data_IF_122062353561
#
_entry.id   IF_122062353561
#
_cell.length_a   1.000
_cell.length_b   1.000
_cell.length_c   1.000
_cell.angle_alpha   90.00
_cell.angle_beta   90.00
_cell.angle_gamma   90.00
#
_symmetry.space_group_name_H-M   'P 1'
#
loop_
_entity.id
_entity.type
_entity.pdbx_description
1 polymer ?
#
# COMPACT_ATOMS: atom_id res chain seq x y z
N UNK A 1 -29.85 65.73 38.16
CA UNK A 1 -30.04 64.41 37.67
C UNK A 1 -28.63 64.46 36.10
N UNK A 2 -27.75 64.08 35.89
CA UNK A 2 -27.37 63.53 34.49
C UNK A 2 -26.03 62.64 35.28
N UNK A 3 -26.43 61.05 34.53
CA UNK A 3 -25.45 60.17 34.69
C UNK A 3 -24.32 60.25 33.79
N UNK A 4 -23.43 59.84 34.20
CA UNK A 4 -22.26 59.91 33.40
C UNK A 4 -21.54 58.43 33.37
N UNK A 5 -22.18 57.13 32.71
CA UNK A 5 -21.32 56.67 32.09
C UNK A 5 -19.99 56.60 32.60
N UNK A 6 -19.64 55.70 33.19
CA UNK A 6 -17.65 55.22 32.66
C UNK A 6 -17.64 54.16 31.64
N UNK A 7 -17.12 55.15 30.53
CA UNK A 7 -17.15 54.21 29.77
C UNK A 7 -15.61 53.16 29.81
N UNK A 8 -15.24 52.50 29.41
CA UNK A 8 -13.86 51.56 29.19
C UNK A 8 -12.84 52.06 28.58
N UNK A 9 -11.55 52.73 29.17
CA UNK A 9 -10.80 53.58 28.07
C UNK A 9 -9.86 52.46 27.16
N UNK A 10 -10.29 52.73 25.93
CA UNK A 10 -9.65 52.43 24.32
C UNK A 10 -8.42 52.17 24.87
N UNK A 11 -8.22 53.17 25.28
CA UNK A 11 -6.28 54.18 25.49
C UNK A 11 -5.13 52.94 26.09
N UNK A 12 -5.66 52.15 26.94
CA UNK A 12 -4.62 51.49 27.89
C UNK A 12 -3.80 50.21 27.02
N UNK A 13 -4.09 49.79 25.59
CA UNK A 13 -3.58 48.98 24.73
C UNK A 13 -2.68 49.80 24.25
N UNK A 14 -2.41 51.18 23.74
CA UNK A 14 -1.49 52.03 23.10
C UNK A 14 -0.53 52.23 23.89
N UNK A 15 -0.16 52.53 25.17
CA UNK A 15 0.38 53.64 25.83
C UNK A 15 1.54 52.34 26.43
N UNK A 16 1.47 51.23 27.06
CA UNK A 16 2.09 50.45 27.78
C UNK A 16 3.00 49.76 26.90
N UNK A 17 2.57 49.45 24.94
CA UNK A 17 3.32 49.03 24.46
C UNK A 17 4.78 48.20 24.69
N UNK A 18 5.38 49.24 25.14
CA UNK A 18 6.70 49.08 25.03
C UNK A 18 7.15 48.37 26.69
N UNK A 19 6.84 48.72 27.72
CA UNK A 19 6.60 47.90 28.76
C UNK A 19 6.62 46.41 28.88
N UNK A 20 5.28 46.11 27.85
CA UNK A 20 5.09 44.45 27.18
C UNK A 20 5.70 43.79 26.64
N UNK A 21 6.25 44.89 25.82
CA UNK A 21 7.07 44.16 24.60
C UNK A 21 8.88 43.71 25.71
N UNK A 22 9.07 44.71 26.31
CA UNK A 22 10.03 44.61 27.44
C UNK A 22 10.02 42.61 27.83
N UNK A 23 8.88 42.58 28.74
CA UNK A 23 8.17 41.82 30.01
C UNK A 23 8.03 40.25 29.05
N UNK A 24 7.60 40.51 27.52
CA UNK A 24 7.23 39.05 27.47
C UNK A 24 8.14 39.08 25.63
N UNK A 25 9.66 39.91 25.79
CA UNK A 25 10.37 39.47 24.76
C UNK A 25 10.78 38.32 24.32
N UNK A 26 10.73 37.36 25.33
CA UNK A 26 11.13 35.97 25.40
C UNK A 26 10.50 35.05 25.11
N UNK A 27 8.80 34.89 25.47
CA UNK A 27 7.65 34.21 24.43
C UNK A 27 7.71 34.81 23.09
N UNK A 28 7.84 36.39 22.69
CA UNK A 28 7.91 36.80 21.32
C UNK A 28 9.36 35.97 20.52
N UNK A 29 9.64 36.05 20.95
CA UNK A 29 11.34 35.27 19.92
C UNK A 29 11.39 33.92 20.22
N UNK A 30 10.64 32.96 21.03
CA UNK A 30 10.44 32.06 20.78
C UNK A 30 8.94 31.34 19.81
N UNK A 31 8.11 32.67 20.03
CA UNK A 31 7.03 32.05 19.07
C UNK A 31 7.53 32.76 17.80
N UNK A 32 8.12 33.43 17.33
CA UNK A 32 8.60 33.81 16.04
C UNK A 32 9.54 32.69 15.47
N UNK A 33 10.35 31.97 16.54
CA UNK A 33 11.47 30.90 16.11
C UNK A 33 10.35 29.71 15.85
N UNK A 34 8.81 29.31 16.05
CA UNK A 34 8.33 28.19 16.04
C UNK A 34 7.66 28.81 14.80
N UNK A 35 7.12 29.95 14.48
CA UNK A 35 6.66 30.17 12.49
C UNK A 35 8.00 29.60 11.96
N UNK A 36 9.27 30.45 11.93
CA UNK A 36 10.33 30.19 11.23
C UNK A 36 10.35 28.84 11.22
N UNK A 37 10.65 27.89 12.16
CA UNK A 37 10.31 26.48 11.73
C UNK A 37 9.43 25.70 11.10
N UNK A 38 7.94 26.12 11.47
CA UNK A 38 7.00 26.07 11.02
C UNK A 38 6.65 26.44 9.84
N UNK A 39 7.07 27.08 9.38
CA UNK A 39 7.56 27.91 7.75
C UNK A 39 8.11 27.31 6.99
N UNK A 40 9.60 26.85 7.59
CA UNK A 40 10.97 25.87 7.22
C UNK A 40 10.61 24.34 6.80
N UNK A 41 10.12 23.90 7.85
CA UNK A 41 9.24 22.29 7.96
C UNK A 41 8.18 22.38 7.07
N UNK A 42 7.57 23.08 6.96
CA UNK A 42 6.43 23.36 6.05
C UNK A 42 6.58 23.20 4.32
N UNK A 43 8.06 24.36 4.34
CA UNK A 43 8.70 24.82 3.43
C UNK A 43 9.38 23.06 2.69
N UNK A 44 9.87 22.29 3.41
CA UNK A 44 10.58 21.45 3.28
C UNK A 44 9.89 20.14 3.12
N UNK A 45 8.27 19.64 3.70
CA UNK A 45 7.27 18.92 3.35
C UNK A 45 7.29 19.11 1.77
N UNK A 46 7.02 21.02 1.56
CA UNK A 46 6.15 20.56 0.11
C UNK A 46 7.61 20.97 -0.85
N UNK A 47 8.93 20.91 -0.51
CA UNK A 47 10.30 21.32 -1.29
C UNK A 47 11.17 19.97 -1.32
N UNK A 48 10.74 18.96 -0.90
CA UNK A 48 11.35 17.47 -1.40
C UNK A 48 11.31 16.86 -2.61
N UNK A 49 10.52 17.23 -3.73
CA UNK A 49 10.31 16.71 -5.38
C UNK A 49 10.96 17.59 -5.99
N UNK A 50 12.49 17.51 -5.73
CA UNK A 50 12.99 17.93 -7.77
C UNK A 50 13.80 17.03 -7.74
N UNK A 51 13.36 15.61 -7.64
CA UNK A 51 14.68 14.26 -8.49
C UNK A 51 13.44 14.43 -9.68
N UNK A 52 14.61 14.16 -10.41
CA UNK A 52 14.68 14.04 -11.68
C UNK A 52 13.80 12.90 -11.80
N UNK A 53 12.75 13.17 -12.97
CA UNK A 53 11.38 11.68 -13.71
C UNK A 53 12.17 10.78 -13.74
N UNK A 54 13.25 10.38 -14.14
CA UNK A 54 14.22 9.37 -14.62
C UNK A 54 14.87 8.47 -13.49
N UNK A 55 14.96 9.31 -12.39
CA UNK A 55 15.62 8.64 -10.97
C UNK A 55 14.20 8.47 -10.18
N UNK A 56 12.62 8.76 -10.23
CA UNK A 56 11.78 8.08 -9.87
C UNK A 56 11.37 6.85 -11.13
N UNK A 57 11.46 6.88 -12.28
CA UNK A 57 11.27 5.65 -12.97
C UNK A 57 12.19 4.71 -12.64
N UNK A 58 13.80 5.02 -12.53
CA UNK A 58 14.09 3.82 -11.96
C UNK A 58 14.25 3.27 -10.56
N UNK A 59 13.85 4.26 -9.63
CA UNK A 59 12.99 3.85 -8.37
C UNK A 59 11.92 2.69 -8.43
N UNK A 60 10.92 3.48 -9.28
CA UNK A 60 9.48 2.14 -9.89
C UNK A 60 10.14 1.05 -9.97
N UNK A 61 11.35 1.01 -11.13
CA UNK A 61 11.83 -0.48 -11.34
C UNK A 61 12.37 -1.23 -10.92
N UNK A 62 13.22 -0.78 -9.86
CA UNK A 62 14.13 -1.23 -8.85
C UNK A 62 12.77 -1.99 -7.77
N UNK A 63 12.42 -1.04 -7.36
CA UNK A 63 11.46 -2.01 -6.53
C UNK A 63 10.55 -3.18 -7.02
N UNK A 64 10.43 -2.88 -8.14
CA UNK A 64 9.33 -3.96 -9.54
C UNK A 64 10.28 -5.06 -9.26
N UNK A 65 11.92 -5.36 -9.72
CA UNK A 65 12.60 -5.95 -9.93
C UNK A 65 13.25 -6.38 -8.76
N UNK A 66 13.01 -5.93 -7.32
CA UNK A 66 13.59 -6.41 -6.34
C UNK A 66 13.60 -7.76 -6.32
N UNK A 67 14.56 -8.73 -5.65
CA UNK A 67 15.31 -9.70 -5.50
C UNK A 67 13.85 -10.39 -4.34
N UNK A 68 13.01 -10.15 -3.79
CA UNK A 68 11.76 -9.75 -2.71
C UNK A 68 11.26 -11.31 -3.67
N UNK A 69 10.98 -12.03 -3.21
CA UNK A 69 10.00 -13.10 -3.33
C UNK A 69 8.69 -12.98 -2.57
N UNK A 70 8.37 -12.04 -1.95
CA UNK A 70 7.15 -11.26 -0.88
C UNK A 70 6.81 -10.43 -1.55
N UNK A 71 5.76 -10.65 -2.01
CA UNK A 71 4.67 -10.06 -2.75
C UNK A 71 3.88 -8.47 -1.89
N UNK A 72 4.20 -8.83 -0.58
CA UNK A 72 3.79 -7.55 0.18
C UNK A 72 5.16 -6.84 0.55
N UNK A 73 6.38 -7.10 0.34
CA UNK A 73 7.31 -6.70 0.45
C UNK A 73 7.66 -5.40 -1.29
N UNK A 74 7.84 -6.34 -2.09
CA UNK A 74 7.27 -5.55 -3.15
C UNK A 74 6.04 -4.55 -3.69
N UNK A 75 4.88 -4.72 -2.87
CA UNK A 75 3.88 -3.85 -2.87
C UNK A 75 4.35 -2.65 -1.48
N UNK A 76 5.36 -2.74 -0.53
CA UNK A 76 5.56 -1.83 0.05
C UNK A 76 6.91 -1.27 -0.42
N UNK A 77 7.55 -1.48 -1.08
CA UNK A 77 8.42 -0.51 -1.68
C UNK A 77 7.97 -0.03 -3.17
N UNK A 78 6.93 -0.24 -3.52
CA UNK A 78 5.66 0.57 -4.62
C UNK A 78 5.43 1.62 -3.93
N UNK A 79 4.74 1.36 -2.41
CA UNK A 79 4.13 2.80 -1.74
C UNK A 79 5.40 3.75 -1.20
N UNK A 80 6.43 2.96 -0.82
CA UNK A 80 7.84 3.94 -0.76
C UNK A 80 8.21 4.81 -1.83
N UNK A 81 8.33 4.41 -3.42
CA UNK A 81 8.24 4.98 -4.32
C UNK A 81 7.08 6.46 -4.30
N UNK A 82 5.94 5.87 -4.26
CA UNK A 82 4.90 6.77 -4.08
C UNK A 82 5.18 7.97 -2.97
N UNK A 83 5.81 7.35 -2.03
CA UNK A 83 5.93 8.85 -0.68
C UNK A 83 7.09 9.59 -1.27
N UNK A 84 7.74 8.74 -1.80
CA UNK A 84 9.59 9.55 -2.05
C UNK A 84 9.10 10.47 -3.13
N UNK A 85 8.60 10.55 -4.09
CA UNK A 85 8.14 11.11 -5.34
C UNK A 85 6.91 11.82 -5.59
N UNK A 86 6.46 12.13 -4.61
CA UNK A 86 5.40 12.98 -4.86
C UNK A 86 5.33 14.22 -5.53
N UNK A 87 4.07 14.48 -6.03
CA UNK A 87 4.52 15.08 -7.71
C UNK A 87 4.37 14.61 -8.57
N UNK A 88 5.58 13.73 -8.75
CA UNK A 88 5.64 13.29 -10.38
C UNK A 88 4.65 12.51 -11.08
N UNK A 89 4.31 12.16 -12.51
CA UNK A 89 3.58 11.28 -12.57
C UNK A 89 3.89 9.30 -12.12
N UNK A 90 5.12 9.15 -11.65
CA UNK A 90 5.41 8.05 -11.33
C UNK A 90 5.07 8.04 -10.30
N UNK A 91 4.53 8.78 -9.14
CA UNK A 91 4.47 8.58 -7.90
C UNK A 91 2.80 7.87 -7.90
N UNK A 92 2.01 8.45 -9.08
CA UNK A 92 0.82 7.84 -9.07
C UNK A 92 0.62 6.42 -9.59
N UNK A 93 1.31 6.03 -10.69
CA UNK A 93 1.50 4.26 -11.15
C UNK A 93 2.05 3.60 -9.81
N UNK A 94 3.22 4.15 -9.41
CA UNK A 94 3.88 3.95 -8.19
C UNK A 94 2.62 3.17 -7.09
N UNK A 95 1.79 4.07 -6.38
CA UNK A 95 0.52 3.79 -5.59
C UNK A 95 -0.67 3.00 -6.43
N UNK A 96 -0.64 2.85 -7.27
CA UNK A 96 -1.71 2.02 -7.68
C UNK A 96 -1.22 0.61 -7.90
N UNK A 97 -0.01 0.36 -8.12
CA UNK A 97 0.76 -0.80 -8.24
C UNK A 97 0.92 -1.35 -7.25
N UNK A 98 1.30 -0.38 -6.35
CA UNK A 98 1.24 -0.83 -4.81
C UNK A 98 -0.07 -1.95 -4.24
N UNK A 99 -1.02 -1.15 -4.57
CA UNK A 99 -2.44 -2.04 -4.05
C UNK A 99 -2.71 -2.84 -4.99
N UNK A 100 -2.38 -2.74 -6.45
CA UNK A 100 -2.51 -4.00 -7.14
C UNK A 100 -1.90 -5.48 -6.55
N UNK A 101 -0.59 -5.10 -6.45
CA UNK A 101 0.45 -5.90 -6.14
C UNK A 101 -0.32 -6.96 -4.41
N UNK A 102 -0.46 -6.01 -3.44
CA UNK A 102 -1.17 -6.20 -2.31
C UNK A 102 -2.57 -7.12 -2.27
N UNK A 103 -3.48 -6.69 -3.43
CA UNK A 103 -4.43 -7.81 -4.04
C UNK A 103 -3.65 -9.11 -4.35
N UNK A 104 -2.53 -9.09 -4.82
CA UNK A 104 -1.91 -10.39 -5.79
C UNK A 104 -1.46 -10.86 -4.78
N UNK A 105 -0.94 -10.31 -3.32
CA UNK A 105 -0.44 -10.84 -2.12
C UNK A 105 -1.50 -11.53 -1.30
N UNK A 106 -2.63 -11.40 -1.25
CA UNK A 106 -4.05 -11.45 -0.15
C UNK A 106 -3.78 -10.47 0.90
N UNK A 107 -3.35 -9.26 0.55
CA UNK A 107 -2.73 -8.03 1.72
C UNK A 107 -4.47 -7.32 1.19
N UNK A 108 -5.42 -8.38 1.77
CA UNK A 108 -6.69 -6.87 1.47
C UNK A 108 -6.79 -5.96 2.22
N UNK A 109 -6.38 -6.55 3.43
CA UNK A 109 -6.36 -4.83 4.46
C UNK A 109 -5.64 -3.75 3.85
N UNK A 110 -4.07 -3.68 3.75
CA UNK A 110 -3.17 -2.96 3.21
C UNK A 110 -3.77 -2.32 1.67
N UNK A 111 -4.28 -3.56 1.02
CA UNK A 111 -4.65 -3.13 -0.93
C UNK A 111 -5.80 -2.22 -0.38
N UNK A 112 -6.63 -2.16 0.53
CA UNK A 112 -7.69 -1.01 0.44
C UNK A 112 -7.58 0.34 0.77
N UNK A 113 -6.30 0.44 2.35
CA UNK A 113 -6.16 2.05 2.25
C UNK A 113 -5.17 2.29 0.99
N UNK A 114 -3.96 1.39 0.43
CA UNK A 114 -3.70 1.81 -0.69
C UNK A 114 -4.74 2.00 -1.69
N UNK A 115 -5.60 1.61 -2.23
CA UNK A 115 -6.64 2.49 -2.95
C UNK A 115 -7.39 3.35 -2.55
N UNK A 116 -7.78 3.59 -1.41
CA UNK A 116 -8.45 5.01 -0.84
C UNK A 116 -7.63 5.66 -0.86
N UNK A 117 -5.87 5.92 -0.59
CA UNK A 117 -5.24 6.68 -0.56
C UNK A 117 -5.21 7.35 -1.73
N UNK A 118 -5.05 6.44 -2.97
CA UNK A 118 -5.26 6.84 -4.72
C UNK A 118 -6.24 7.99 -4.87
N UNK A 119 -7.72 7.42 -4.23
CA UNK A 119 -8.52 8.00 -4.50
C UNK A 119 -8.69 9.50 -4.22
N UNK A 120 -8.58 9.35 -2.83
CA UNK A 120 -8.01 10.66 -1.96
C UNK A 120 -6.99 11.46 -2.48
N UNK A 121 -5.67 10.68 -3.16
CA UNK A 121 -4.78 11.80 -3.81
C UNK A 121 -5.03 12.50 -5.35
N UNK A 122 -5.78 11.53 -6.10
CA UNK A 122 -5.50 11.79 -7.45
C UNK A 122 -7.32 12.13 -8.07
N UNK A 123 -7.85 11.84 -6.64
CA UNK A 123 -9.82 11.84 -7.42
C UNK A 123 -10.40 11.30 -8.00
N UNK A 124 -10.73 12.25 -8.68
CA UNK A 124 -11.79 11.56 -10.04
C UNK A 124 -11.21 11.96 -11.30
N UNK A 125 -9.99 12.71 -11.37
CA UNK A 125 -9.06 13.06 -12.56
C UNK A 125 -8.10 11.91 -12.63
N UNK A 126 -8.07 11.31 -11.59
CA UNK A 126 -6.71 10.43 -11.85
C UNK A 126 -7.05 9.33 -13.09
N UNK A 127 -5.43 8.97 -13.76
CA UNK A 127 -5.37 8.19 -14.84
C UNK A 127 -6.08 6.67 -14.46
N UNK A 128 -6.21 6.39 -13.08
CA UNK A 128 -6.30 4.75 -12.31
C UNK A 128 -7.50 4.74 -11.41
N UNK A 129 -8.03 6.13 -11.46
CA UNK A 129 -9.40 6.36 -10.74
C UNK A 129 -10.54 4.51 -10.62
N UNK A 130 -10.57 4.26 -12.05
CA UNK A 130 -11.88 3.30 -11.68
C UNK A 130 -10.94 1.96 -11.74
N UNK A 131 -9.49 1.92 -11.68
CA UNK A 131 -8.77 0.60 -11.80
C UNK A 131 -9.05 0.28 -10.06
N UNK A 132 -8.46 1.70 -9.32
CA UNK A 132 -8.52 2.04 -8.12
C UNK A 132 -10.05 1.96 -7.60
N UNK A 133 -11.51 2.20 -7.64
CA UNK A 133 -12.34 1.98 -7.52
C UNK A 133 -12.68 0.72 -7.30
N UNK A 134 -11.85 -0.15 -8.36
CA UNK A 134 -12.60 -1.80 -8.70
C UNK A 134 -11.47 -2.78 -7.83
N UNK A 135 -10.24 -2.23 -7.74
CA UNK A 135 -9.67 -2.59 -6.55
C UNK A 135 -10.15 -2.65 -4.87
N UNK A 136 -10.39 -1.76 -4.97
CA UNK A 136 -10.92 -1.47 -3.44
C UNK A 136 -12.40 -2.40 -3.44
N UNK A 137 -13.32 -2.42 -3.94
CA UNK A 137 -14.19 -3.20 -4.47
C UNK A 137 -14.09 -4.55 -3.78
N UNK A 138 -13.24 -4.85 -4.77
CA UNK A 138 -12.39 -6.51 -4.26
C UNK A 138 -12.12 -6.97 -3.36
N UNK A 139 -11.54 -5.81 -2.80
CA UNK A 139 -11.67 -5.62 -1.21
C UNK A 139 -12.07 -5.71 -0.39
N UNK A 140 -13.26 -4.93 -0.46
CA UNK A 140 -14.86 -5.41 0.04
C UNK A 140 -15.09 -6.32 0.07
N UNK A 141 -15.02 -6.94 -1.05
CA UNK A 141 -15.61 -8.32 -1.25
C UNK A 141 -14.67 -9.43 -0.29
N UNK A 142 -13.34 -9.67 -0.23
CA UNK A 142 -12.64 -10.30 0.39
C UNK A 142 -12.89 -9.87 1.88
N UNK A 143 -13.40 -8.86 2.33
CA UNK A 143 -13.65 -8.47 3.78
C UNK A 143 -14.83 -8.85 3.94
N UNK A 144 -15.91 -9.50 2.99
CA UNK A 144 -17.11 -10.20 3.46
C UNK A 144 -18.79 -8.68 3.15
N UNK A 145 -17.64 -7.59 2.96
CA UNK A 145 -18.73 -6.69 1.96
C UNK A 145 -19.31 -7.30 0.48
N UNK A 146 -20.11 -7.79 0.49
CA UNK A 146 -20.41 -8.24 -1.16
C UNK A 146 -21.05 -7.24 -1.99
N UNK A 147 -22.28 -6.59 -0.85
CA UNK A 147 -23.22 -5.80 -1.49
C UNK A 147 -22.78 -4.50 -1.80
N UNK A 148 -21.40 -3.85 -0.65
CA UNK A 148 -20.90 -2.78 -1.32
C UNK A 148 -19.66 -2.77 -3.03
N UNK A 149 -19.15 -4.18 -2.74
CA UNK A 149 -18.43 -4.95 -3.73
C UNK A 149 -19.35 -4.50 -4.96
N UNK A 150 -20.58 -5.06 -5.18
CA UNK A 150 -21.77 -5.16 -6.09
C UNK A 150 -21.75 -3.60 -6.62
N UNK A 151 -22.26 -3.05 -5.86
CA UNK A 151 -22.96 -1.92 -5.88
C UNK A 151 -21.48 -0.81 -6.96
N UNK A 152 -20.15 -1.28 -6.68
CA UNK A 152 -18.94 -0.23 -7.46
C UNK A 152 -18.83 -1.25 -8.95
N UNK A 153 -18.80 -1.99 -8.65
CA UNK A 153 -18.92 -3.27 -9.84
C UNK A 153 -19.99 -3.09 -11.15
N UNK A 154 -21.18 -2.99 -10.73
CA UNK A 154 -22.70 -2.49 -10.88
C UNK A 154 -22.42 -0.91 -11.70
N UNK A 155 -21.89 -0.51 -10.77
CA UNK A 155 -21.43 1.56 -11.42
C UNK A 155 -20.06 1.36 -12.66
N UNK A 156 -19.64 0.71 -12.35
CA UNK A 156 -18.42 0.38 -13.60
C UNK A 156 -18.43 0.11 -14.37
N UNK A 157 -19.78 -1.18 -14.85
CA UNK A 157 -19.87 -1.68 -15.53
C UNK A 157 -20.86 -0.67 -16.76
N UNK A 158 -21.58 0.01 -16.54
CA UNK A 158 -22.64 0.84 -16.51
C UNK A 158 -22.28 2.54 -17.19
N UNK A 159 -21.48 2.51 -16.47
CA UNK A 159 -20.98 3.84 -16.36
C UNK A 159 -19.40 4.22 -17.05
N UNK A 160 -18.53 3.18 -17.32
CA UNK A 160 -17.29 3.37 -17.86
C UNK A 160 -16.96 3.15 -19.18
N UNK A 161 -16.38 4.11 -19.67
CA UNK A 161 -15.96 3.80 -21.55
C UNK A 161 -14.82 3.18 -21.57
N UNK A 162 -14.14 3.08 -20.67
CA UNK A 162 -12.85 1.96 -20.72
C UNK A 162 -13.48 0.72 -20.62
N UNK A 163 -13.14 -0.39 -21.55
CA UNK A 163 -14.10 -1.50 -22.13
C UNK A 163 -13.06 -2.23 -21.12
N UNK A 164 -11.94 -2.47 -20.94
CA UNK A 164 -10.86 -3.59 -20.13
C UNK A 164 -11.69 -3.61 -18.52
N UNK A 165 -11.67 -2.25 -17.96
CA UNK A 165 -12.32 -2.34 -16.99
C UNK A 165 -13.95 -2.45 -16.66
N UNK A 166 -14.44 -1.85 -17.91
CA UNK A 166 -15.77 -2.46 -18.04
C UNK A 166 -16.40 -3.93 -18.08
N UNK A 167 -15.51 -5.03 -18.49
CA UNK A 167 -15.37 -6.47 -18.60
C UNK A 167 -14.75 -6.96 -17.83
N UNK A 168 -13.96 -6.56 -16.86
CA UNK A 168 -13.40 -7.14 -15.65
C UNK A 168 -14.42 -6.53 -14.44
N UNK A 169 -15.22 -5.03 -14.82
CA UNK A 169 -16.29 -5.70 -13.24
C UNK A 169 -17.59 -5.86 -13.67
N UNK A 170 -17.71 -6.19 -15.05
CA UNK A 170 -19.08 -7.31 -15.40
C UNK A 170 -18.57 -8.53 -14.87
N UNK A 171 -17.14 -9.25 -15.25
CA UNK A 171 -17.20 -11.06 -15.08
C UNK A 171 -17.51 -10.71 -13.47
N UNK A 172 -16.44 -9.89 -12.70
CA UNK A 172 -16.53 -9.39 -11.12
C UNK A 172 -18.08 -9.69 -11.00
N UNK A 173 -18.79 -8.83 -11.41
CA UNK A 173 -20.23 -8.31 -11.12
C UNK A 173 -21.14 -9.93 -11.16
N UNK A 174 -20.88 -10.56 -12.13
CA UNK A 174 -21.22 -11.99 -12.34
C UNK A 174 -21.02 -12.92 -10.94
N UNK A 175 -19.93 -13.25 -10.50
CA UNK A 175 -19.09 -13.89 -9.46
C UNK A 175 -19.82 -13.44 -8.69
N UNK A 176 -19.84 -11.90 -7.80
CA UNK A 176 -20.45 -11.70 -6.74
C UNK A 176 -22.28 -12.28 -6.77
N UNK A 177 -22.97 -12.38 -7.98
CA UNK A 177 -24.22 -12.68 -7.43
C UNK A 177 -24.32 -14.15 -7.74
N UNK A 178 -23.33 -14.73 -7.87
CA UNK A 178 -23.76 -15.90 -8.26
C UNK A 178 -23.10 -17.25 -6.87
N UNK A 179 -24.12 -17.36 -6.29
CA UNK A 179 -24.37 -18.09 -5.09
C UNK A 179 -23.98 -19.76 -5.57
N UNK A 180 -22.52 -19.55 -4.97
CA UNK A 180 -21.72 -20.96 -5.41
C UNK A 180 -21.93 -22.01 -4.22
N UNK A 181 -22.28 -22.78 -4.48
CA UNK A 181 -22.56 -24.33 -3.81
C UNK A 181 -21.26 -24.51 -2.90
N UNK A 182 -21.43 -24.93 -1.47
CA UNK A 182 -20.33 -25.44 -1.20
C UNK A 182 -19.70 -26.55 -1.75
N UNK A 183 -18.69 -26.50 -1.99
CA UNK A 183 -17.39 -27.17 -2.80
C UNK A 183 -17.45 -29.04 -1.66
N UNK A 184 -17.97 -29.84 -2.27
CA UNK A 184 -17.86 -30.89 -1.60
C UNK A 184 -16.99 -31.10 -0.47
N UNK A 185 -17.09 -31.93 0.37
CA UNK A 185 -16.37 -32.04 1.46
C UNK A 185 -15.01 -32.50 1.05
N UNK A 186 -13.51 -32.34 1.30
CA UNK A 186 -12.77 -33.10 0.78
C UNK A 186 -12.75 -34.55 1.09
N UNK A 187 -12.54 -35.74 0.12
CA UNK A 187 -13.10 -37.04 0.27
C UNK A 187 -11.93 -37.28 1.66
N UNK A 188 -12.49 -38.33 2.67
CA UNK A 188 -11.74 -38.53 3.95
C UNK A 188 -10.44 -39.07 3.41
N UNK A 189 -9.40 -38.36 4.09
CA UNK A 189 -8.09 -39.22 3.59
C UNK A 189 -8.28 -40.68 4.03
N UNK A 190 -7.57 -41.06 3.14
CA UNK A 190 -7.96 -42.67 3.18
C UNK A 190 -7.00 -43.22 4.58
N UNK A 191 -8.05 -43.56 5.34
CA UNK A 191 -7.06 -44.33 6.47
C UNK A 191 -5.37 -44.97 5.82
N UNK A 192 -4.62 -44.15 5.57
CA UNK A 192 -3.26 -44.83 5.29
C UNK A 192 -3.21 -45.75 6.44
N UNK A 193 -2.94 -47.22 6.07
CA UNK A 193 -3.01 -48.41 6.91
C UNK A 193 -2.19 -48.28 7.88
N UNK A 194 -2.24 -48.29 9.27
CA UNK A 194 -1.69 -47.88 10.83
C UNK A 194 0.14 -48.92 10.41
N UNK A 195 0.94 -48.11 10.04
CA UNK A 195 2.44 -48.97 9.94
C UNK A 195 2.21 -49.30 11.70
N UNK A 196 2.67 -50.40 11.44
CA UNK A 196 2.66 -51.13 13.03
C UNK A 196 4.03 -50.29 13.45
N UNK A 197 3.91 -50.20 14.78
CA UNK A 197 5.67 -49.50 15.79
C UNK A 197 6.38 -50.19 15.70
N UNK A 198 7.23 -50.00 15.83
CA UNK A 198 9.06 -50.67 15.20
C UNK A 198 9.32 -52.22 16.33
N UNK A 199 9.43 -52.76 15.72
CA UNK A 199 10.51 -53.92 16.92
C UNK A 199 10.57 -54.90 16.76
N UNK A 200 11.57 -55.35 15.58
CA UNK A 200 12.83 -56.66 15.41
C UNK A 200 13.53 -56.70 14.32
N UNK A 201 14.77 -56.94 14.81
CA UNK A 201 15.79 -56.84 13.23
C UNK A 201 15.69 -57.89 12.51
N UNK A 202 15.98 -57.81 11.29
CA UNK A 202 17.18 -58.51 10.54
C UNK A 202 17.72 -57.83 9.21
N UNK A 203 18.33 -57.28 8.97
CA UNK A 203 19.34 -56.86 7.54
C UNK A 203 20.09 -58.68 7.42
N UNK A 204 20.56 -58.94 6.28
CA UNK A 204 20.43 -58.48 4.72
C UNK A 204 19.76 -59.42 3.64
N UNK A 205 19.67 -59.15 2.53
CA UNK A 205 20.20 -59.27 1.19
C UNK A 205 19.55 -58.68 0.02
N UNK A 206 19.98 -57.56 -0.61
CA UNK A 206 19.49 -56.77 -1.80
C UNK A 206 20.12 -57.60 -3.14
N UNK A 207 18.85 -57.89 -3.81
CA UNK A 207 19.82 -58.43 -5.36
C UNK A 207 20.08 -57.10 -5.99
N UNK A 208 21.05 -56.84 -6.34
CA UNK A 208 21.73 -56.25 -7.47
C UNK A 208 21.13 -55.58 -8.65
N UNK A 209 21.28 -53.83 -8.34
CA UNK A 209 21.41 -53.42 -9.85
C UNK A 209 22.60 -52.53 -9.79
N UNK A 210 23.39 -53.34 -10.90
CA UNK A 210 24.22 -52.76 -11.77
C UNK A 210 24.28 -51.34 -12.54
N UNK A 211 24.40 -50.62 -11.57
CA UNK A 211 24.70 -49.24 -12.80
C UNK A 211 25.88 -48.73 -12.32
N UNK A 212 26.90 -49.13 -13.74
CA UNK A 212 28.52 -48.21 -13.93
C UNK A 212 28.63 -47.20 -13.66
N UNK A 213 29.62 -46.74 -13.16
CA UNK A 213 30.06 -45.24 -12.62
C UNK A 213 29.93 -44.53 -14.11
N UNK A 214 29.93 -43.18 -13.85
CA UNK A 214 30.08 -41.94 -15.34
C UNK A 214 31.47 -41.02 -14.28
N UNK A 215 32.50 -41.48 -14.90
CA UNK A 215 33.13 -40.52 -14.22
C UNK A 215 33.70 -39.26 -14.34
N UNK A 216 33.59 -38.08 -13.41
CA UNK A 216 34.21 -37.19 -13.11
C UNK A 216 35.37 -36.44 -14.19
N UNK A 217 35.70 -35.65 -15.19
CA UNK A 217 36.98 -34.97 -14.64
C UNK A 217 37.59 -34.50 -14.45
N UNK A 218 38.85 -34.48 -14.28
CA UNK A 218 39.87 -34.14 -13.05
C UNK A 218 40.59 -32.40 -13.68
N UNK A 219 40.29 -32.18 -12.62
CA UNK A 219 40.69 -30.31 -12.96
C UNK A 219 42.68 -30.29 -12.17
N UNK A 220 43.56 -30.27 -12.86
CA UNK A 220 44.81 -30.32 -12.16
C UNK A 220 45.08 -29.15 -11.32
N UNK A 221 45.86 -28.72 -10.15
CA UNK A 221 46.34 -27.90 -9.14
C UNK A 221 46.57 -26.87 -9.78
N UNK A 222 46.87 -25.26 -8.84
CA UNK A 222 47.86 -24.62 -9.11
C UNK A 222 49.63 -24.56 -8.90
N UNK A 223 50.37 -23.87 -9.42
CA UNK A 223 51.77 -23.47 -9.05
C UNK A 223 52.44 -22.15 -9.38
#
# INVERSE_FOLDING_TARGET
PCLIMSEPNDTDILMNGEEWFAKNRGILINVTLVILIGVVGWNWIENKSSASSIEAESALVNALSSDSTNLVDVARLLGGVHTQYQGEPVAERALILSGKTSVDAGDYQNAKTRFESYLSNYGEAGKWVNEAKLGRALCLESEGDAAGAIAVYRTLTNNNSNILIKNRASALLEAAQTTLEPLPSRPEPVEEPAVPAAGASTVPATPSIEATPATPPAVPEPK
#
